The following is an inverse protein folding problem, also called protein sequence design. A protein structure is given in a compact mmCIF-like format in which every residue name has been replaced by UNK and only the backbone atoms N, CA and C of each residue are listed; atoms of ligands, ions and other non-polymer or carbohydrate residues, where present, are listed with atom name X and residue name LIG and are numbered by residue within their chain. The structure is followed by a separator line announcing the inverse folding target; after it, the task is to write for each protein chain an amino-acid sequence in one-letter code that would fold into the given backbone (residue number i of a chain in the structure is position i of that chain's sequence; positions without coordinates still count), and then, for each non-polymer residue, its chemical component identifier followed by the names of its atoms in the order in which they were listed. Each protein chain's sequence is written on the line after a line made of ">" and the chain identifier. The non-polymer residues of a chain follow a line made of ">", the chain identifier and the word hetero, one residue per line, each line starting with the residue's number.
data_IF_033998247989
#
_entry.id   IF_033998247989
#
_cell.length_a   1.000
_cell.length_b   1.000
_cell.length_c   1.000
_cell.angle_alpha   90.00
_cell.angle_beta   90.00
_cell.angle_gamma   90.00
#
_symmetry.space_group_name_H-M   'P 1'
#
loop_
_entity.id
_entity.type
_entity.pdbx_description
1 polymer ?
#
# COMPACT_ATOMS: atom_id res chain seq x y z
N UNK A 1 -20.06 -7.03 -11.26
CA UNK A 1 -18.41 -7.14 -11.44
C UNK A 1 -18.23 -8.31 -10.77
N UNK A 2 -17.85 -7.91 -9.30
CA UNK A 2 -16.98 -8.69 -8.11
C UNK A 2 -17.48 -10.20 -7.95
N UNK A 3 -18.46 -10.87 -8.49
CA UNK A 3 -19.46 -12.00 -8.77
C UNK A 3 -18.76 -12.90 -9.68
N UNK A 4 -18.21 -12.19 -10.68
CA UNK A 4 -17.73 -13.41 -11.75
C UNK A 4 -15.97 -14.38 -10.90
N UNK A 5 -15.27 -13.86 -10.03
CA UNK A 5 -14.56 -14.78 -9.34
C UNK A 5 -14.80 -15.30 -7.89
N UNK A 6 -15.91 -15.67 -7.86
CA UNK A 6 -16.32 -16.41 -6.49
C UNK A 6 -15.93 -17.89 -6.56
N UNK A 7 -16.40 -18.32 -7.72
CA UNK A 7 -16.30 -19.94 -7.92
C UNK A 7 -15.63 -19.83 -9.14
N UNK A 8 -15.04 -21.26 -8.89
CA UNK A 8 -14.19 -21.74 -10.22
C UNK A 8 -14.82 -22.78 -11.21
N UNK A 9 -14.44 -22.70 -12.74
CA UNK A 9 -15.27 -23.66 -13.49
C UNK A 9 -15.75 -25.01 -13.31
N UNK A 10 -15.82 -25.29 -12.34
CA UNK A 10 -15.68 -26.69 -11.89
C UNK A 10 -16.93 -26.88 -10.81
N UNK A 11 -17.47 -25.63 -10.56
CA UNK A 11 -18.37 -24.87 -9.43
C UNK A 11 -17.74 -25.18 -8.17
N UNK A 12 -16.97 -25.19 -7.62
CA UNK A 12 -15.90 -24.95 -6.52
C UNK A 12 -15.82 -23.53 -5.90
N UNK A 13 -16.25 -23.03 -5.03
CA UNK A 13 -16.07 -21.55 -4.51
C UNK A 13 -14.37 -21.31 -4.30
N UNK A 14 -13.99 -20.49 -4.84
CA UNK A 14 -12.52 -19.29 -4.03
C UNK A 14 -12.61 -19.52 -2.97
N UNK A 15 -11.40 -20.36 -2.30
CA UNK A 15 -10.84 -19.88 -1.04
C UNK A 15 -11.30 -18.43 -0.65
N UNK A 16 -11.77 -17.72 0.46
CA UNK A 16 -11.64 -16.19 0.37
C UNK A 16 -10.67 -16.60 1.38
N UNK A 17 -10.39 -14.53 1.37
CA UNK A 17 -9.34 -14.27 2.57
C UNK A 17 -9.42 -14.14 3.55
N UNK A 18 -9.28 -14.02 4.77
CA UNK A 18 -9.17 -14.69 6.24
C UNK A 18 -9.00 -13.08 7.23
N UNK A 19 -9.97 -12.58 7.65
CA UNK A 19 -9.29 -11.27 8.54
C UNK A 19 -8.65 -12.16 9.80
N UNK A 20 -7.76 -11.40 9.99
CA UNK A 20 -7.04 -12.16 11.47
C UNK A 20 -6.19 -10.57 12.36
N UNK A 21 -5.90 -10.71 13.59
CA UNK A 21 -5.62 -9.96 14.31
C UNK A 21 -4.35 -10.56 15.51
N UNK A 22 -3.75 -9.50 15.68
CA UNK A 22 -2.43 -9.71 16.63
C UNK A 22 -2.02 -8.92 17.78
N UNK A 23 -2.25 -9.37 18.62
CA UNK A 23 -2.13 -8.21 20.03
C UNK A 23 -0.76 -7.71 19.71
N UNK A 24 -0.10 -6.80 19.77
CA UNK A 24 1.11 -5.91 19.74
C UNK A 24 1.38 -5.31 21.20
N UNK A 25 2.62 -4.83 21.73
CA UNK A 25 2.50 -4.21 22.94
C UNK A 25 2.36 -3.20 23.23
N UNK A 26 1.63 -2.83 24.97
CA UNK A 26 0.93 -2.03 25.09
C UNK A 26 -0.15 -2.18 25.07
N UNK A 27 -1.22 -3.36 25.25
CA UNK A 27 -2.68 -3.48 24.83
C UNK A 27 -3.17 -2.92 23.40
N UNK A 28 -2.45 -3.03 22.32
CA UNK A 28 -3.09 -2.44 21.39
C UNK A 28 -2.85 -3.58 20.23
N UNK A 29 -3.99 -3.79 19.75
CA UNK A 29 -4.32 -4.99 18.71
C UNK A 29 -4.17 -4.42 17.24
N UNK A 30 -3.83 -5.15 16.38
CA UNK A 30 -3.05 -4.65 14.70
C UNK A 30 -4.26 -6.10 14.12
N UNK A 31 -5.24 -5.35 13.34
CA UNK A 31 -6.25 -6.05 12.20
C UNK A 31 -5.16 -5.94 10.95
N UNK A 32 -5.67 -7.13 10.14
CA UNK A 32 -5.04 -7.16 9.23
C UNK A 32 -5.88 -8.72 7.98
N UNK A 33 -6.15 -8.08 7.00
CA UNK A 33 -6.54 -9.59 5.72
C UNK A 33 -5.50 -10.04 5.55
N UNK A 34 -5.68 -11.19 5.40
CA UNK A 34 -4.77 -12.29 5.18
C UNK A 34 -5.71 -12.59 3.65
N UNK A 35 -5.14 -12.16 2.39
CA UNK A 35 -6.14 -12.22 1.14
C UNK A 35 -5.45 -13.90 0.53
N UNK A 36 -6.64 -14.44 -0.50
CA UNK A 36 -6.57 -15.16 -0.95
C UNK A 36 -4.93 -15.46 -1.92
N UNK A 37 -4.50 -16.89 -2.24
CA UNK A 37 -3.34 -16.96 -3.10
C UNK A 37 -2.90 -16.02 -3.82
N UNK A 38 -4.17 -16.04 -4.99
CA UNK A 38 -4.06 -15.37 -6.27
C UNK A 38 -4.06 -14.25 -6.37
N UNK A 39 -4.84 -13.32 -5.45
CA UNK A 39 -4.98 -12.02 -4.91
C UNK A 39 -3.68 -11.77 -4.44
N UNK A 40 -3.19 -12.29 -3.58
CA UNK A 40 -1.54 -12.06 -3.37
C UNK A 40 -0.54 -12.17 -4.33
N UNK A 41 -0.69 -13.21 -5.11
CA UNK A 41 0.23 -13.83 -6.24
C UNK A 41 0.17 -12.59 -7.88
N UNK A 42 -1.03 -11.61 -7.40
CA UNK A 42 -0.95 -10.64 -8.48
C UNK A 42 -0.46 -9.83 -7.92
N UNK A 43 -0.92 -9.05 -6.51
CA UNK A 43 -0.22 -7.97 -6.06
C UNK A 43 1.09 -7.78 -5.74
N UNK A 44 1.93 -9.52 -5.98
CA UNK A 44 3.21 -9.46 -5.43
C UNK A 44 4.22 -8.74 -6.68
N UNK A 45 3.70 -8.69 -8.08
CA UNK A 45 4.84 -7.99 -9.04
C UNK A 45 4.62 -6.31 -8.74
N UNK A 46 3.40 -5.68 -8.59
CA UNK A 46 2.81 -4.38 -8.11
C UNK A 46 3.59 -4.13 -6.97
N UNK A 47 3.80 -4.54 -5.72
CA UNK A 47 4.46 -4.51 -4.57
C UNK A 47 6.08 -4.68 -4.87
N UNK A 48 6.45 -5.34 -5.71
CA UNK A 48 8.14 -5.93 -5.92
C UNK A 48 8.45 -4.07 -6.39
N UNK A 49 7.81 -3.89 -7.69
CA UNK A 49 7.38 -2.61 -8.15
C UNK A 49 7.71 -1.25 -7.15
N UNK A 50 6.90 -1.07 -6.20
CA UNK A 50 6.30 -0.26 -5.62
C UNK A 50 7.60 0.35 -4.75
N UNK A 51 8.23 -1.12 -3.88
CA UNK A 51 9.13 -1.06 -3.40
C UNK A 51 10.49 -0.90 -3.91
N UNK A 52 10.84 -0.93 -5.53
CA UNK A 52 11.92 -0.62 -6.13
C UNK A 52 11.82 0.98 -6.44
N UNK A 53 10.69 1.49 -6.99
CA UNK A 53 10.44 3.03 -6.10
C UNK A 53 10.76 3.29 -5.19
N UNK A 54 10.13 3.43 -4.00
CA UNK A 54 10.33 3.81 -2.85
C UNK A 54 11.92 3.81 -2.35
N UNK A 55 12.35 3.02 -3.06
CA UNK A 55 14.09 2.52 -2.52
C UNK A 55 14.68 3.81 -3.41
N UNK A 56 14.25 4.65 -4.01
CA UNK A 56 14.49 5.46 -5.42
C UNK A 56 14.53 7.15 -4.04
N UNK A 57 13.84 7.04 -2.91
CA UNK A 57 13.27 8.32 -2.97
C UNK A 57 14.60 8.09 -0.86
N UNK A 58 15.16 9.39 -1.35
CA UNK A 58 16.42 9.37 -0.46
C UNK A 58 16.01 9.62 1.25
N UNK A 59 15.14 9.98 1.45
CA UNK A 59 14.48 10.24 2.51
C UNK A 59 13.60 9.54 2.82
N UNK A 60 13.35 7.99 2.87
CA UNK A 60 12.76 6.68 3.00
C UNK A 60 13.40 6.18 3.81
N UNK A 61 12.64 5.97 4.82
CA UNK A 61 13.32 4.85 5.75
C UNK A 61 13.12 3.63 5.78
N UNK A 62 12.07 3.05 5.14
CA UNK A 62 11.36 1.39 4.69
C UNK A 62 12.44 1.12 5.02
N UNK A 63 13.62 1.25 4.20
CA UNK A 63 14.91 -0.55 3.74
C UNK A 63 15.57 -0.15 4.92
N UNK A 64 16.27 1.10 5.13
CA UNK A 64 17.19 1.77 6.13
C UNK A 64 16.53 3.14 7.67
N UNK A 65 16.35 2.32 8.44
CA UNK A 65 15.90 3.62 9.69
C UNK A 65 16.47 4.65 9.73
N UNK A 66 18.00 4.55 9.90
CA UNK A 66 18.93 5.52 9.96
C UNK A 66 19.12 6.21 9.07
N UNK A 67 19.16 5.66 7.94
CA UNK A 67 19.54 6.56 6.45
C UNK A 67 19.10 7.52 6.13
N UNK A 68 17.50 8.05 6.47
CA UNK A 68 17.03 9.45 6.36
C UNK A 68 17.29 10.31 7.80
N UNK A 69 18.20 9.97 8.35
CA UNK A 69 18.37 10.92 9.56
C UNK A 69 19.39 12.14 9.06
N UNK A 70 20.39 11.53 8.01
CA UNK A 70 21.63 12.33 7.28
C UNK A 70 20.85 13.46 6.72
N UNK A 71 19.65 13.44 5.75
CA UNK A 71 18.68 14.69 5.59
C UNK A 71 18.01 15.59 6.63
N UNK A 72 17.78 15.16 8.08
CA UNK A 72 17.22 15.70 8.90
C UNK A 72 18.15 17.01 9.23
N UNK A 73 18.15 18.23 9.15
CA UNK A 73 18.39 19.47 10.26
C UNK A 73 17.85 19.13 11.15
N UNK A 74 18.71 18.65 11.97
CA UNK A 74 18.47 19.56 13.70
C UNK A 74 18.06 20.30 14.20
N UNK A 75 17.16 21.32 14.31
CA UNK A 75 17.08 22.61 14.48
C UNK A 75 16.30 22.70 15.17
N UNK A 76 15.45 23.84 15.78
CA UNK A 76 14.59 23.64 17.16
C UNK A 76 12.97 23.57 16.55
N UNK A 77 12.94 23.19 15.45
CA UNK A 77 11.56 23.03 14.83
C UNK A 77 11.26 21.62 13.97
N UNK A 78 12.05 20.97 14.65
CA UNK A 78 11.84 19.12 14.50
C UNK A 78 11.05 18.47 14.63
N UNK A 79 9.58 18.18 14.03
CA UNK A 79 8.03 18.02 14.16
C UNK A 79 7.87 16.51 13.79
N UNK A 80 7.46 15.49 14.51
CA UNK A 80 6.95 14.18 13.96
C UNK A 80 5.87 14.00 14.18
N UNK A 81 5.08 13.63 12.78
CA UNK A 81 3.81 13.19 12.35
C UNK A 81 3.35 11.55 12.66
N UNK A 82 2.69 10.90 13.49
CA UNK A 82 2.21 10.05 13.33
C UNK A 82 1.18 9.71 13.03
N UNK A 83 0.75 9.27 12.37
CA UNK A 83 -1.19 9.26 11.17
C UNK A 83 -1.69 8.37 12.13
N UNK A 84 -2.78 8.38 13.00
CA UNK A 84 -3.71 7.35 13.27
C UNK A 84 -4.27 6.36 12.28
N UNK A 85 -4.28 4.98 12.36
CA UNK A 85 -4.66 3.68 11.43
C UNK A 85 -4.41 4.33 9.56
N UNK A 86 -3.48 5.03 9.93
CA UNK A 86 -2.95 5.43 8.15
C UNK A 86 -3.48 4.13 7.38
N UNK A 87 -3.10 2.89 7.30
CA UNK A 87 -3.25 2.26 6.36
C UNK A 87 -4.79 1.29 6.02
N UNK A 88 -5.75 1.35 7.68
CA UNK A 88 -6.97 1.31 7.08
C UNK A 88 -7.63 2.41 7.03
N UNK A 89 -7.50 2.89 7.11
CA UNK A 89 -8.36 4.45 6.23
C UNK A 89 -7.46 5.32 5.21
N UNK A 90 -6.73 4.57 4.68
CA UNK A 90 -6.39 5.25 3.70
C UNK A 90 -7.46 5.61 2.37
N UNK A 91 -7.50 7.11 1.77
CA UNK A 91 -8.40 6.89 0.99
C UNK A 91 -8.51 6.65 -0.82
N UNK A 92 -9.47 5.33 -1.28
CA UNK A 92 -9.09 5.23 -2.09
C UNK A 92 -9.33 6.03 -3.21
N UNK A 93 -9.76 7.16 -3.42
CA UNK A 93 -9.56 8.33 -4.24
C UNK A 93 -8.09 8.81 -4.64
N UNK A 94 -7.42 8.86 -3.27
CA UNK A 94 -5.76 9.29 -3.59
C UNK A 94 -5.01 8.20 -4.36
N UNK A 95 -5.51 6.74 -3.57
CA UNK A 95 -4.52 5.77 -4.52
C UNK A 95 -4.78 5.66 -5.96
N UNK A 96 -5.98 6.09 -6.18
CA UNK A 96 -6.55 5.92 -7.94
C UNK A 96 -5.79 7.10 -8.61
N UNK A 97 -6.39 8.41 -8.24
CA UNK A 97 -5.22 9.76 -8.45
C UNK A 97 -4.14 8.95 -9.04
N UNK A 98 -3.09 8.33 -8.00
CA UNK A 98 -1.74 8.09 -8.10
C UNK A 98 -1.59 7.27 -8.78
N UNK A 99 -2.22 6.17 -9.15
CA UNK A 99 -2.21 5.11 -10.03
C UNK A 99 -2.49 5.76 -11.25
N UNK A 100 -2.97 6.48 -11.66
CA UNK A 100 -3.83 7.50 -12.60
C UNK A 100 -2.22 8.06 -13.29
N UNK A 101 -1.88 9.04 -12.67
CA UNK A 101 -0.60 10.10 -12.85
C UNK A 101 0.65 8.89 -13.40
N UNK A 102 0.40 7.84 -12.63
CA UNK A 102 1.81 6.85 -12.70
C UNK A 102 1.60 5.81 -13.86
N UNK A 103 0.17 5.66 -14.41
CA UNK A 103 0.20 4.26 -15.06
C UNK A 103 -0.92 4.90 -16.30
N UNK A 104 -1.35 6.27 -16.08
CA UNK A 104 -2.65 6.57 -17.07
C UNK A 104 -1.92 6.85 -18.21
N UNK A 105 -2.62 7.32 -19.56
CA UNK A 105 -2.17 7.52 -20.66
C UNK A 105 -2.54 8.92 -20.66
N UNK A 106 -1.47 9.74 -21.54
CA UNK A 106 -1.44 11.11 -21.91
C UNK A 106 -2.60 11.30 -22.51
N UNK A 107 -3.51 12.05 -21.75
CA UNK A 107 -4.73 12.75 -23.11
C UNK A 107 -4.15 13.69 -23.53
N UNK A 108 -4.24 13.04 -25.07
CA UNK A 108 -3.70 13.86 -25.87
C UNK A 108 -4.16 15.79 -25.49
N UNK A 109 -3.31 16.68 -25.14
CA UNK A 109 -3.52 17.67 -25.16
C UNK A 109 -4.38 18.31 -26.31
N UNK A 110 -5.52 18.58 -25.48
CA UNK A 110 -6.51 19.73 -27.50
C UNK A 110 -5.90 20.49 -26.92
N UNK A 111 -5.20 20.88 -28.22
CA UNK A 111 -4.33 22.72 -28.29
C UNK A 111 -5.37 23.04 -28.23
N UNK A 112 -5.54 24.61 -27.40
CA UNK A 112 -6.22 25.54 -27.93
C UNK A 112 -5.03 26.71 -28.51
#
# INVERSE_FOLDING_TARGET
>A
MAEAFSTLPNGQEIRKGKLASVIVGGGKRRLFIIGNYVKQCLLMPYHDWAMAVLRRIPCDGTFNQTAPLKYVRFGNDVSSFDLKSATDRFPSQILFHVMEALFGEEKPHSGR
#
